data_IF_389963509307
#
_entry.id   IF_389963509307
#
_cell.length_a   1.000
_cell.length_b   1.000
_cell.length_c   1.000
_cell.angle_alpha   90.00
_cell.angle_beta   90.00
_cell.angle_gamma   90.00
#
_symmetry.space_group_name_H-M   'P 1'
#
loop_
_entity.id
_entity.type
_entity.pdbx_description
1 polymer ?
#
# COMPACT_ATOMS: atom_id res chain seq x y z
N UNK A 1 11.21 -32.65 7.55
CA UNK A 1 11.30 -31.20 7.50
C UNK A 1 10.93 -30.10 8.84
N UNK A 2 12.27 -29.81 8.65
CA UNK A 2 12.67 -28.93 10.50
C UNK A 2 11.13 -27.93 10.71
N UNK A 3 11.12 -27.66 11.74
CA UNK A 3 10.08 -26.85 12.37
C UNK A 3 10.22 -25.28 11.74
N UNK A 4 11.93 -24.89 11.56
CA UNK A 4 12.05 -23.46 11.11
C UNK A 4 11.34 -23.64 9.95
N UNK A 5 12.08 -24.81 8.79
CA UNK A 5 11.25 -24.87 7.42
C UNK A 5 10.35 -24.53 7.26
N UNK A 6 8.91 -25.19 7.76
CA UNK A 6 7.86 -24.58 8.05
C UNK A 6 7.28 -23.43 8.42
N UNK A 7 8.22 -22.31 9.52
CA UNK A 7 8.05 -21.15 9.45
C UNK A 7 7.92 -20.57 8.61
N UNK A 8 8.97 -20.40 7.74
CA UNK A 8 9.60 -19.51 6.72
C UNK A 8 8.23 -19.75 5.23
N UNK A 9 8.55 -21.13 5.36
CA UNK A 9 7.36 -21.11 4.06
C UNK A 9 5.72 -20.69 4.52
N UNK A 10 5.21 -20.32 5.67
CA UNK A 10 4.07 -20.06 6.19
C UNK A 10 4.17 -18.39 6.13
N UNK A 11 5.17 -18.32 6.84
CA UNK A 11 5.24 -16.44 6.85
C UNK A 11 5.49 -16.03 5.20
N UNK A 12 6.21 -17.26 4.20
CA UNK A 12 6.40 -16.35 2.85
C UNK A 12 4.66 -16.49 2.51
N UNK A 13 4.15 -17.61 2.62
CA UNK A 13 2.40 -17.53 1.88
C UNK A 13 1.77 -17.01 2.68
N UNK A 14 1.60 -16.09 3.96
CA UNK A 14 1.13 -15.38 4.43
C UNK A 14 1.24 -13.84 3.91
N UNK A 15 2.49 -13.24 3.80
CA UNK A 15 3.19 -12.40 2.65
C UNK A 15 2.64 -12.16 1.58
N UNK A 16 2.29 -13.61 1.21
CA UNK A 16 1.73 -13.04 -0.43
C UNK A 16 0.45 -13.13 -0.26
N UNK A 17 -0.12 -13.91 0.61
CA UNK A 17 -1.64 -13.61 0.69
C UNK A 17 -2.21 -11.92 1.50
N UNK A 18 -1.07 -11.42 1.95
CA UNK A 18 -1.53 -10.24 2.25
C UNK A 18 -1.55 -8.81 1.12
N UNK A 19 -0.56 -9.62 0.16
CA UNK A 19 0.00 -9.05 -0.95
C UNK A 19 -1.62 -9.17 -2.35
N UNK A 20 -1.57 -10.09 -2.15
CA UNK A 20 -3.46 -10.66 -2.75
C UNK A 20 -4.66 -9.64 -2.25
N UNK A 21 -4.45 -9.94 -0.63
CA UNK A 21 -5.61 -9.00 -0.30
C UNK A 21 -5.16 -7.44 -0.50
N UNK A 22 -4.56 -7.07 -0.32
CA UNK A 22 -4.29 -5.44 -0.80
C UNK A 22 -5.09 -5.04 -2.20
N UNK A 23 -4.76 -5.81 -2.74
CA UNK A 23 -5.12 -5.94 -4.12
C UNK A 23 -6.96 -5.51 -4.14
N UNK A 24 -7.28 -7.03 -4.06
CA UNK A 24 -8.91 -7.08 -3.87
C UNK A 24 -9.07 -8.55 -2.55
N UNK A 25 -10.17 -8.25 -1.73
CA UNK A 25 -10.40 -9.43 -1.16
C UNK A 25 -10.66 -10.75 -1.87
N UNK A 26 -11.17 -10.60 -3.21
CA UNK A 26 -11.89 -11.37 -3.94
C UNK A 26 -11.02 -12.21 -5.08
N UNK A 27 -9.73 -11.13 -5.36
CA UNK A 27 -8.32 -11.93 -5.67
C UNK A 27 -7.37 -12.92 -4.58
N UNK A 28 -7.58 -12.18 -3.12
CA UNK A 28 -7.08 -13.16 -2.31
C UNK A 28 -7.40 -14.59 -1.89
N UNK A 29 -9.25 -14.26 -2.34
CA UNK A 29 -9.72 -15.90 -1.87
C UNK A 29 -9.48 -16.62 -3.25
N UNK A 30 -9.99 -16.28 -3.93
CA UNK A 30 -9.19 -16.87 -5.31
C UNK A 30 -8.18 -18.16 -5.49
N UNK A 31 -7.10 -16.73 -5.31
CA UNK A 31 -5.82 -17.39 -4.72
C UNK A 31 -5.39 -18.29 -3.64
N UNK A 32 -6.35 -18.40 -3.11
CA UNK A 32 -6.48 -20.04 -1.40
C UNK A 32 -7.31 -20.81 -2.17
N UNK A 33 -7.95 -20.62 -2.88
CA UNK A 33 -9.12 -21.73 -3.28
C UNK A 33 -10.21 -21.52 -2.98
N UNK A 34 -10.35 -20.53 -2.54
CA UNK A 34 -11.86 -20.05 -2.49
C UNK A 34 -12.97 -19.92 -3.73
N UNK A 35 -13.48 -20.51 -4.08
CA UNK A 35 -14.44 -20.59 -5.06
C UNK A 35 -15.52 -20.17 -4.48
N UNK A 36 -16.04 -18.79 -4.90
CA UNK A 36 -17.44 -18.69 -4.98
C UNK A 36 -18.19 -19.54 -6.10
N UNK A 37 -18.44 -20.36 -5.76
CA UNK A 37 -19.68 -21.23 -6.28
C UNK A 37 -20.98 -20.85 -6.23
N UNK A 38 -21.33 -19.37 -6.31
CA UNK A 38 -22.46 -18.88 -6.69
C UNK A 38 -22.86 -17.91 -7.81
N UNK A 39 -21.40 -18.25 -8.67
CA UNK A 39 -21.97 -18.15 -10.25
C UNK A 39 -22.44 -19.47 -10.82
N UNK A 40 -22.47 -20.59 -10.26
CA UNK A 40 -22.92 -21.84 -10.83
C UNK A 40 -24.58 -21.39 -10.88
N UNK A 41 -24.43 -21.17 -12.25
CA UNK A 41 -26.46 -20.94 -12.31
C UNK A 41 -26.56 -22.20 -12.15
N UNK A 42 -26.92 -22.93 -10.94
CA UNK A 42 -27.79 -24.18 -10.96
C UNK A 42 -29.59 -23.70 -11.20
N UNK A 43 -29.34 -23.67 -12.55
CA UNK A 43 -30.46 -23.54 -13.61
C UNK A 43 -31.14 -24.73 -13.38
N UNK A 44 -32.29 -24.80 -12.50
CA UNK A 44 -33.42 -26.57 -12.54
C UNK A 44 -33.63 -26.57 -14.21
N UNK A 45 -33.16 -28.15 -14.62
CA UNK A 45 -33.35 -28.50 -15.81
C UNK A 45 -34.81 -28.08 -15.93
N UNK A 46 -35.48 -27.07 -16.25
CA UNK A 46 -36.32 -26.81 -16.89
C UNK A 46 -36.36 -27.84 -18.24
N UNK A 47 -37.46 -28.51 -18.79
CA UNK A 47 -37.46 -29.03 -19.95
C UNK A 47 -37.27 -28.75 -21.44
N UNK A 48 -36.57 -28.33 -21.82
CA UNK A 48 -35.82 -27.52 -23.15
C UNK A 48 -36.85 -27.95 -24.31
N UNK A 49 -37.90 -27.54 -24.52
CA UNK A 49 -38.37 -27.59 -26.18
C UNK A 49 -37.17 -27.68 -26.96
N UNK A 50 -37.69 -28.60 -27.31
CA UNK A 50 -36.71 -29.75 -28.75
C UNK A 50 -36.40 -28.69 -29.70
N UNK A 51 -35.28 -27.85 -29.39
CA UNK A 51 -34.52 -27.02 -30.34
C UNK A 51 -34.67 -27.43 -31.73
N UNK A 52 -35.20 -26.50 -32.80
CA UNK A 52 -35.21 -26.85 -34.16
C UNK A 52 -33.17 -26.96 -34.78
N UNK A 53 -33.47 -27.27 -35.66
CA UNK A 53 -31.84 -27.48 -36.17
C UNK A 53 -31.09 -26.16 -36.13
N UNK A 54 -31.63 -25.16 -37.03
CA UNK A 54 -31.52 -23.21 -36.58
C UNK A 54 -31.12 -23.23 -35.63
N UNK A 55 -31.95 -23.18 -34.21
CA UNK A 55 -31.33 -23.07 -33.53
C UNK A 55 -30.32 -23.49 -32.76
N UNK A 56 -29.63 -25.05 -33.08
CA UNK A 56 -28.69 -25.73 -32.30
C UNK A 56 -27.84 -25.37 -33.21
N UNK A 57 -27.63 -25.06 -34.86
CA UNK A 57 -26.55 -24.49 -35.38
C UNK A 57 -26.20 -22.85 -34.89
N UNK A 58 -26.85 -21.95 -34.81
CA UNK A 58 -26.82 -20.77 -34.14
C UNK A 58 -26.63 -20.84 -32.53
N UNK A 59 -26.55 -21.79 -31.94
CA UNK A 59 -25.96 -21.87 -30.24
C UNK A 59 -24.76 -22.55 -30.26
N UNK A 60 -24.42 -23.69 -31.45
CA UNK A 60 -22.88 -23.86 -32.00
C UNK A 60 -22.03 -22.66 -32.39
N UNK A 61 -23.06 -22.14 -33.31
CA UNK A 61 -21.66 -20.56 -33.76
C UNK A 61 -21.58 -19.38 -33.21
N UNK A 62 -22.88 -19.42 -32.05
CA UNK A 62 -22.48 -18.31 -31.11
C UNK A 62 -21.62 -18.80 -30.04
N UNK A 63 -21.10 -20.29 -29.14
CA UNK A 63 -20.50 -20.83 -28.78
C UNK A 63 -18.57 -21.11 -29.22
N UNK A 64 -18.76 -21.33 -30.73
CA UNK A 64 -17.44 -21.20 -31.39
C UNK A 64 -17.10 -19.63 -31.53
N UNK A 65 -17.97 -18.66 -32.03
CA UNK A 65 -17.59 -17.18 -31.72
C UNK A 65 -17.39 -17.05 -30.30
N UNK A 66 -17.71 -16.80 -29.43
CA UNK A 66 -17.62 -16.54 -28.35
C UNK A 66 -15.60 -17.46 -27.16
N UNK A 67 -15.57 -18.72 -27.90
CA UNK A 67 -14.63 -19.06 -27.97
C UNK A 67 -13.32 -18.71 -28.83
N UNK A 68 -13.72 -17.92 -30.35
CA UNK A 68 -12.72 -17.76 -30.80
C UNK A 68 -12.64 -16.09 -30.27
N UNK A 69 -13.23 -15.49 -29.92
CA UNK A 69 -13.58 -14.23 -29.44
C UNK A 69 -12.70 -13.80 -27.92
N UNK A 70 -12.68 -15.18 -27.07
CA UNK A 70 -11.85 -15.02 -25.54
C UNK A 70 -10.38 -15.32 -25.76
N UNK A 71 -10.25 -16.17 -26.98
CA UNK A 71 -8.86 -16.63 -27.41
C UNK A 71 -7.96 -15.38 -28.38
N UNK A 72 -9.21 -14.16 -28.66
CA UNK A 72 -8.12 -13.25 -29.37
C UNK A 72 -8.03 -11.76 -28.16
N UNK A 73 -9.39 -11.90 -27.60
CA UNK A 73 -9.39 -10.90 -26.38
C UNK A 73 -7.83 -11.42 -25.21
N UNK A 74 -7.56 -12.64 -24.78
CA UNK A 74 -6.22 -13.36 -24.44
C UNK A 74 -4.80 -12.96 -25.16
N UNK A 75 -5.14 -13.18 -26.34
CA UNK A 75 -4.17 -12.32 -27.46
C UNK A 75 -3.81 -11.03 -27.12
N UNK A 76 -5.06 -10.20 -27.15
CA UNK A 76 -4.46 -8.55 -27.12
C UNK A 76 -4.03 -8.58 -25.70
N UNK A 77 -4.87 -8.93 -24.73
CA UNK A 77 -4.24 -8.50 -23.41
C UNK A 77 -3.18 -9.31 -23.01
N UNK A 78 -2.06 -10.13 -23.43
CA UNK A 78 -1.47 -10.96 -23.49
C UNK A 78 -0.46 -9.72 -24.10
N UNK A 79 -0.45 -9.27 -25.27
CA UNK A 79 0.22 -8.30 -26.13
C UNK A 79 0.68 -6.78 -25.45
N UNK A 80 -0.74 -6.29 -24.53
CA UNK A 80 -0.79 -5.15 -23.97
C UNK A 80 0.07 -4.78 -22.59
N UNK A 81 -0.80 -6.20 -21.94
CA UNK A 81 0.89 -6.18 -21.08
C UNK A 81 2.38 -6.68 -21.10
N UNK A 82 2.55 -7.06 -21.74
CA UNK A 82 4.05 -7.13 -22.13
C UNK A 82 4.52 -5.76 -22.34
N UNK A 83 3.98 -5.20 -23.11
CA UNK A 83 4.19 -3.61 -23.37
C UNK A 83 4.28 -2.65 -22.46
N UNK A 84 3.37 -2.90 -21.35
CA UNK A 84 3.17 -2.41 -20.00
C UNK A 84 4.38 -2.81 -19.44
N UNK A 85 4.89 -4.20 -19.32
CA UNK A 85 5.89 -4.91 -18.39
C UNK A 85 7.16 -4.03 -18.85
N UNK A 86 7.76 -4.05 -20.40
CA UNK A 86 8.84 -2.89 -20.97
C UNK A 86 8.62 -1.91 -20.39
N UNK A 87 7.48 -0.68 -20.44
CA UNK A 87 7.41 0.30 -20.30
C UNK A 87 7.74 0.81 -18.76
N UNK A 88 7.11 -0.34 -18.07
CA UNK A 88 7.57 -0.62 -16.32
C UNK A 88 8.57 -0.73 -15.94
N UNK A 89 9.25 -1.93 -16.47
CA UNK A 89 10.95 -1.84 -16.07
C UNK A 89 11.59 -0.41 -16.46
N UNK A 90 11.51 0.10 -18.09
CA UNK A 90 12.25 1.51 -18.40
C UNK A 90 12.32 2.53 -17.30
N UNK A 91 10.79 2.42 -16.97
CA UNK A 91 10.33 3.49 -15.83
C UNK A 91 10.90 3.72 -14.50
N UNK A 92 11.42 1.88 -13.97
CA UNK A 92 11.41 1.47 -12.62
C UNK A 92 13.31 2.74 -12.41
N UNK A 93 13.77 2.36 -13.80
CA UNK A 93 15.40 3.22 -13.99
C UNK A 93 15.67 4.12 -13.64
N UNK A 94 14.36 5.37 -13.68
CA UNK A 94 14.18 6.48 -13.57
C UNK A 94 13.69 6.86 -12.15
N UNK A 95 14.88 7.11 -11.48
CA UNK A 95 13.87 7.39 -9.94
C UNK A 95 13.43 8.59 -9.38
N UNK A 96 14.15 9.98 -10.31
CA UNK A 96 13.62 11.15 -10.41
C UNK A 96 12.14 11.26 -10.78
N UNK A 97 12.12 10.75 -12.48
CA UNK A 97 10.41 10.19 -12.63
C UNK A 97 9.25 9.62 -11.51
N UNK A 98 9.93 9.12 -11.09
CA UNK A 98 9.21 7.98 -10.12
C UNK A 98 8.97 9.21 -8.63
N UNK A 99 9.95 9.80 -8.00
CA UNK A 99 10.20 10.49 -6.80
C UNK A 99 8.87 12.07 -7.06
N UNK A 100 9.42 12.81 -7.96
CA UNK A 100 9.09 14.05 -8.29
C UNK A 100 7.52 13.53 -9.80
N UNK A 101 7.51 12.64 -10.18
CA UNK A 101 6.26 13.19 -11.41
C UNK A 101 5.10 11.56 -11.23
N UNK A 102 5.69 10.40 -10.40
CA UNK A 102 4.93 9.57 -10.32
C UNK A 102 3.93 10.08 -8.57
N UNK A 103 5.00 9.54 -7.73
CA UNK A 103 4.81 10.02 -6.33
C UNK A 103 4.46 12.11 -5.93
N UNK A 104 5.00 12.56 -6.36
CA UNK A 104 5.33 14.24 -6.42
C UNK A 104 5.62 14.31 -4.82
N UNK A 105 6.70 13.83 -4.87
CA UNK A 105 7.48 14.15 -3.25
C UNK A 105 7.92 15.52 -3.19
N UNK A 106 7.27 16.74 -2.61
CA UNK A 106 8.25 17.72 -2.72
C UNK A 106 9.27 18.19 -1.57
N UNK A 107 10.31 18.14 -1.75
CA UNK A 107 11.39 18.39 -0.91
C UNK A 107 11.00 18.76 0.21
N UNK A 108 10.47 20.21 0.15
CA UNK A 108 9.90 20.58 1.80
C UNK A 108 9.60 19.52 2.90
N UNK A 109 8.63 18.63 2.22
CA UNK A 109 8.35 16.86 3.35
C UNK A 109 9.31 16.32 3.60
N UNK A 110 10.25 16.15 3.26
CA UNK A 110 11.43 15.66 3.64
C UNK A 110 12.50 16.18 4.86
N UNK A 111 12.51 17.65 4.42
CA UNK A 111 13.53 18.55 5.30
C UNK A 111 12.60 18.62 6.84
N UNK A 112 11.46 18.76 6.87
CA UNK A 112 9.79 18.99 7.94
C UNK A 112 10.58 17.65 8.91
N UNK A 113 10.55 16.64 7.99
CA UNK A 113 10.36 15.25 8.82
C UNK A 113 12.16 15.19 9.49
N UNK A 114 12.77 15.81 8.98
CA UNK A 114 14.20 15.61 9.31
C UNK A 114 14.41 16.95 10.41
N UNK A 115 13.79 18.05 10.23
CA UNK A 115 13.51 18.79 11.81
C UNK A 115 12.98 18.26 12.65
N UNK A 116 12.39 17.63 12.21
CA UNK A 116 11.45 17.03 13.29
C UNK A 116 12.22 15.99 14.13
N UNK A 117 12.94 15.19 13.79
CA UNK A 117 13.96 14.36 14.26
C UNK A 117 14.58 14.90 15.61
N UNK A 118 15.07 16.31 15.35
CA UNK A 118 16.17 17.19 15.87
C UNK A 118 15.38 17.60 17.23
N UNK A 119 16.38 17.85 18.90
CA UNK A 119 16.23 18.21 20.15
C UNK A 119 15.93 19.83 19.56
N UNK A 120 16.31 20.66 18.53
CA UNK A 120 16.33 22.24 18.57
C UNK A 120 15.37 22.37 17.63
N UNK A 121 14.23 20.87 17.01
CA UNK A 121 13.47 21.56 16.24
C UNK A 121 12.71 22.83 16.99
N UNK A 122 12.19 23.78 16.09
CA UNK A 122 10.82 25.00 16.50
C UNK A 122 10.22 24.92 15.60
N UNK A 123 8.96 25.56 15.61
CA UNK A 123 7.60 25.71 14.86
C UNK A 123 8.04 26.76 14.29
N UNK A 124 9.00 27.95 14.24
CA UNK A 124 9.78 28.73 13.67
C UNK A 124 10.41 28.15 12.44
N UNK A 125 11.01 27.53 13.06
CA UNK A 125 11.70 26.42 11.52
C UNK A 125 10.89 26.00 10.40
N UNK A 126 9.38 25.41 10.63
CA UNK A 126 9.00 24.31 10.09
C UNK A 126 7.70 25.39 9.18
N UNK A 127 7.58 26.50 9.74
CA UNK A 127 6.39 27.61 9.14
C UNK A 127 6.70 28.01 8.07
N UNK A 128 7.84 28.47 6.91
CA UNK A 128 8.18 28.52 5.51
C UNK A 128 7.84 27.54 5.07
N UNK A 129 8.59 26.16 5.35
CA UNK A 129 8.15 24.85 4.65
C UNK A 129 6.72 24.46 4.86
N UNK A 130 6.02 24.77 5.56
CA UNK A 130 4.35 24.70 5.99
C UNK A 130 3.84 25.47 4.79
N UNK A 131 4.33 26.70 4.64
CA UNK A 131 3.67 27.78 3.89
C UNK A 131 3.73 27.69 2.54
N UNK A 132 4.85 26.92 2.38
CA UNK A 132 5.44 26.74 1.22
C UNK A 132 4.35 25.54 -0.07
N UNK A 133 3.96 24.45 1.15
CA UNK A 133 3.00 23.53 0.89
C UNK A 133 1.35 24.19 1.62
N UNK A 134 0.82 24.45 0.54
CA UNK A 134 -0.69 24.91 -0.03
C UNK A 134 -1.45 23.52 0.68
N UNK A 135 -1.16 22.56 0.63
CA UNK A 135 -2.03 21.10 1.11
C UNK A 135 -2.00 20.83 2.32
N UNK A 136 -0.51 21.02 2.78
CA UNK A 136 -0.15 20.77 4.12
C UNK A 136 -0.66 21.65 5.38
N UNK A 137 -0.64 22.78 4.74
CA UNK A 137 -1.02 24.10 5.60
C UNK A 137 -2.76 23.65 5.96
N UNK A 138 -3.28 23.58 4.82
CA UNK A 138 -4.84 23.60 5.04
C UNK A 138 -5.27 22.11 5.76
N UNK A 139 -4.26 20.68 5.19
CA UNK A 139 -4.68 19.83 6.38
C UNK A 139 -4.67 19.93 7.85
N UNK A 140 -3.23 20.38 8.00
CA UNK A 140 -2.79 21.23 9.64
C UNK A 140 -4.48 21.56 10.35
N UNK A 141 -4.54 23.27 9.26
CA UNK A 141 -5.23 23.61 10.32
C UNK A 141 -7.03 23.20 10.14
N UNK A 142 -7.32 22.15 9.23
CA UNK A 142 -8.40 21.44 8.92
C UNK A 142 -8.55 20.28 10.03
N UNK A 143 -7.12 19.77 10.59
CA UNK A 143 -7.24 18.71 11.67
C UNK A 143 -7.34 19.68 13.08
N UNK A 144 -7.30 20.67 13.36
CA UNK A 144 -6.98 21.44 14.73
C UNK A 144 -8.35 21.72 14.83
N UNK A 145 -8.93 21.82 13.86
CA UNK A 145 -10.31 22.78 13.65
C UNK A 145 -11.37 21.68 13.61
N UNK A 146 -11.30 19.78 14.12
CA UNK A 146 -12.11 18.97 13.94
C UNK A 146 -12.50 19.06 15.69
N UNK A 147 -13.81 18.88 16.20
CA UNK A 147 -14.53 18.97 16.76
C UNK A 147 -13.95 18.43 18.35
N UNK A 148 -13.27 17.23 18.18
CA UNK A 148 -12.50 16.38 19.09
C UNK A 148 -11.46 16.99 19.66
N UNK A 149 -10.82 18.10 18.73
CA UNK A 149 -9.39 18.60 18.95
C UNK A 149 -9.78 20.20 19.25
N UNK A 150 -10.92 20.60 19.14
CA UNK A 150 -11.04 22.12 18.57
C UNK A 150 -10.92 22.67 20.39
N UNK A 151 -10.07 23.73 20.47
CA UNK A 151 -10.32 24.17 22.34
C UNK A 151 -10.88 24.93 22.36
N UNK A 152 -11.69 25.07 23.47
CA UNK A 152 -12.76 26.19 23.71
C UNK A 152 -12.14 27.02 24.72
N UNK A 153 -12.78 28.91 24.93
CA UNK A 153 -12.11 29.61 25.64
C UNK A 153 -12.45 29.75 26.84
N UNK A 154 -12.22 30.12 27.94
CA UNK A 154 -12.74 30.36 29.03
C UNK A 154 -14.25 30.43 29.59
N UNK A 155 -15.01 31.09 28.41
CA UNK A 155 -16.40 30.98 27.76
C UNK A 155 -16.93 29.86 27.11
N UNK A 156 -16.44 29.24 27.29
CA UNK A 156 -16.86 27.87 26.80
C UNK A 156 -16.88 27.84 24.88
N UNK A 157 -16.73 28.89 24.34
CA UNK A 157 -16.85 29.30 22.72
C UNK A 157 -15.78 28.43 22.16
N UNK A 158 -15.69 28.26 20.92
CA UNK A 158 -14.65 27.66 20.38
C UNK A 158 -13.94 28.25 19.79
N UNK A 159 -12.54 28.07 19.64
CA UNK A 159 -11.43 29.50 19.10
C UNK A 159 -11.69 28.28 17.68
N UNK A 160 -11.13 28.59 16.51
CA UNK A 160 -11.19 28.88 15.34
C UNK A 160 -9.96 28.77 14.98
N UNK A 161 -9.55 28.08 14.15
CA UNK A 161 -7.58 28.15 13.60
C UNK A 161 -8.02 28.45 12.32
N UNK A 162 -7.38 29.50 11.92
CA UNK A 162 -7.26 29.75 10.65
C UNK A 162 -6.12 29.71 9.58
N UNK A 163 -4.98 29.81 10.50
CA UNK A 163 -3.74 29.95 9.97
C UNK A 163 -2.60 28.47 9.79
N UNK A 164 -1.98 28.03 8.77
CA UNK A 164 -0.97 27.48 9.34
C UNK A 164 0.24 27.22 10.23
N UNK A 165 0.74 28.71 10.69
CA UNK A 165 1.68 28.83 11.46
C UNK A 165 0.61 28.72 12.81
N UNK A 166 -0.46 29.25 13.26
CA UNK A 166 -1.20 29.29 14.38
C UNK A 166 -1.49 27.41 14.52
N UNK A 167 -2.18 26.47 13.70
CA UNK A 167 -2.02 25.40 13.97
C UNK A 167 -0.86 24.50 14.21
N UNK A 168 0.15 24.80 13.73
CA UNK A 168 1.51 24.29 13.97
C UNK A 168 1.86 24.22 15.58
N UNK A 169 1.50 25.47 15.95
CA UNK A 169 1.79 26.20 17.60
C UNK A 169 0.59 25.29 18.39
N UNK A 170 -0.35 25.32 18.07
CA UNK A 170 -1.82 24.49 18.30
C UNK A 170 -1.55 23.03 18.62
N UNK A 171 -0.81 22.21 17.64
CA UNK A 171 -0.62 20.98 18.05
C UNK A 171 0.88 20.57 18.60
N UNK A 172 2.03 21.40 18.37
CA UNK A 172 2.85 21.72 19.16
C UNK A 172 3.99 20.49 18.45
N UNK A 173 5.43 20.39 18.87
CA UNK A 173 6.58 19.56 17.94
C UNK A 173 6.11 17.95 18.01
N UNK A 174 5.70 17.49 19.32
CA UNK A 174 5.54 16.48 19.71
C UNK A 174 4.40 15.77 19.43
N UNK A 175 3.15 16.20 18.59
CA UNK A 175 2.15 15.88 17.78
C UNK A 175 2.34 15.70 16.35
N UNK A 176 3.17 16.96 15.72
CA UNK A 176 3.75 17.06 14.26
C UNK A 176 4.72 16.41 14.17
N UNK A 177 5.30 15.25 15.14
CA UNK A 177 6.36 14.27 14.69
C UNK A 177 5.34 13.06 14.61
N UNK A 178 4.30 13.03 14.51
CA UNK A 178 3.28 11.76 13.98
C UNK A 178 2.64 12.17 13.04
N UNK A 179 1.93 13.33 13.37
CA UNK A 179 1.08 14.35 12.12
C UNK A 179 1.58 14.41 11.19
N UNK A 180 2.58 14.83 10.83
CA UNK A 180 3.28 15.31 9.23
C UNK A 180 3.52 13.79 8.50
N UNK A 181 4.26 13.03 9.16
CA UNK A 181 4.50 11.76 8.35
C UNK A 181 2.78 11.19 7.59
N UNK A 182 2.16 11.37 8.80
CA UNK A 182 0.74 10.52 8.16
C UNK A 182 0.00 11.43 6.99
N UNK A 183 0.40 12.72 7.72
CA UNK A 183 -0.22 13.19 6.20
C UNK A 183 0.23 13.46 5.13
N UNK A 184 1.31 13.41 4.92
CA UNK A 184 2.67 13.12 3.80
C UNK A 184 2.25 11.71 3.11
N UNK A 185 2.16 10.74 3.95
CA UNK A 185 1.95 9.79 3.49
C UNK A 185 0.71 9.21 2.32
N UNK A 186 -0.48 10.05 3.33
CA UNK A 186 -1.72 9.87 2.93
C UNK A 186 -2.09 10.99 1.09
N UNK A 187 -0.86 12.11 1.45
CA UNK A 187 -0.97 12.82 0.22
C UNK A 187 -0.21 12.41 -0.91
N UNK A 188 0.67 11.31 -0.81
CA UNK A 188 1.07 10.47 -1.98
C UNK A 188 0.66 9.31 -2.58
N UNK A 189 -0.57 8.82 -1.50
CA UNK A 189 -1.66 7.70 -2.41
C UNK A 189 -2.14 7.81 -3.35
N UNK A 190 -1.74 6.83 -4.35
CA UNK A 190 -3.16 7.33 -5.38
C UNK A 190 -4.37 7.96 -5.41
N UNK A 191 -5.27 8.69 -6.21
CA UNK A 191 -6.15 9.76 -6.13
C UNK A 191 -7.22 8.46 -6.55
N UNK A 192 -7.29 7.34 -7.60
CA UNK A 192 -7.91 6.24 -7.97
C UNK A 192 -7.60 5.35 -7.82
N UNK A 193 -7.88 4.22 -7.53
CA UNK A 193 -7.49 2.86 -7.37
C UNK A 193 -7.96 1.84 -8.82
N UNK A 194 -8.96 2.60 -9.01
CA UNK A 194 -9.95 1.67 -10.14
C UNK A 194 -9.37 0.63 -11.11
N UNK A 195 -9.34 -0.38 -11.17
CA UNK A 195 -10.73 -1.43 -10.98
C UNK A 195 -10.54 -1.60 -9.15
N UNK A 196 -9.29 -2.00 -8.59
CA UNK A 196 -8.76 -2.21 -7.63
C UNK A 196 -9.78 -1.10 -6.39
N UNK A 197 -10.99 -0.93 -6.28
CA UNK A 197 -11.69 0.19 -4.96
C UNK A 197 -11.19 0.28 -3.61
N UNK A 198 -11.06 -0.55 -3.17
CA UNK A 198 -10.27 -0.92 -2.03
C UNK A 198 -8.97 -0.82 -1.56
N UNK A 199 -8.22 -0.75 -3.02
CA UNK A 199 -6.87 -1.13 -2.50
C UNK A 199 -5.95 0.64 -1.65
N UNK A 200 -6.84 1.70 -2.16
CA UNK A 200 -6.49 2.57 -1.60
C UNK A 200 -6.46 2.60 0.14
N UNK A 201 -7.33 2.15 0.36
CA UNK A 201 -8.13 1.92 2.01
C UNK A 201 -7.00 1.03 2.46
N UNK A 202 -6.93 0.08 1.80
CA UNK A 202 -6.16 -1.14 2.81
C UNK A 202 -4.33 -0.91 2.84
N UNK A 203 -4.09 0.48 1.68
CA UNK A 203 -2.77 0.37 1.70
C UNK A 203 -2.23 1.82 2.78
N UNK A 204 -3.26 2.13 3.55
CA UNK A 204 -3.80 3.46 4.44
C UNK A 204 -3.51 2.63 5.59
N UNK A 205 -4.41 1.85 5.77
CA UNK A 205 -4.44 1.14 7.14
C UNK A 205 -3.44 0.10 7.37
N UNK A 206 -2.57 -0.37 6.51
CA UNK A 206 -1.38 -0.91 6.51
C UNK A 206 -0.11 -0.09 6.95
N UNK A 207 0.50 1.38 6.09
CA UNK A 207 0.90 2.15 6.62
C UNK A 207 0.74 2.43 8.09
N UNK A 208 -0.64 2.77 8.34
CA UNK A 208 -0.86 3.29 10.33
C UNK A 208 -0.44 1.85 11.21
N UNK A 209 -1.06 0.90 10.37
CA UNK A 209 -0.66 -0.45 11.44
C UNK A 209 0.80 -0.62 11.79
N UNK A 210 1.46 -0.35 10.18
CA UNK A 210 2.70 -0.83 10.99
C UNK A 210 3.58 0.39 11.60
N UNK A 211 3.24 1.73 11.63
CA UNK A 211 3.42 2.77 12.24
C UNK A 211 3.32 2.63 13.42
N UNK A 212 2.18 2.39 13.98
CA UNK A 212 1.76 2.35 15.27
C UNK A 212 2.63 1.08 15.95
N UNK A 213 2.59 0.17 15.22
CA UNK A 213 2.82 -1.40 15.75
C UNK A 213 4.46 -1.20 16.39
N UNK A 214 5.28 -0.30 14.87
CA UNK A 214 6.80 0.35 15.25
C UNK A 214 6.96 0.70 16.50
N UNK A 215 5.91 2.03 16.51
CA UNK A 215 6.60 2.82 17.53
C UNK A 215 6.34 2.57 18.77
N UNK A 216 5.21 1.19 19.29
CA UNK A 216 5.10 0.69 20.64
C UNK A 216 5.74 -0.13 20.68
N UNK A 217 6.74 -0.93 19.64
CA UNK A 217 7.63 -1.97 20.00
C UNK A 217 8.87 -1.15 20.27
N UNK A 218 9.26 -0.08 19.60
CA UNK A 218 10.54 0.82 19.84
C UNK A 218 11.11 0.71 21.24
N UNK A 219 10.59 0.97 22.37
CA UNK A 219 10.95 0.78 23.49
C UNK A 219 11.76 -0.45 23.91
N UNK A 220 11.38 -1.43 23.28
CA UNK A 220 11.94 -2.98 24.06
C UNK A 220 13.41 -2.83 23.00
N UNK A 221 13.57 -2.03 21.72
CA UNK A 221 14.96 -2.40 21.40
C UNK A 221 15.52 -0.61 21.30
N UNK A 222 15.02 -0.24 22.37
CA UNK A 222 15.90 1.40 22.44
C UNK A 222 15.99 2.07 21.60
N UNK A 223 15.38 2.06 20.72
CA UNK A 223 15.16 2.95 19.44
C UNK A 223 13.99 4.17 19.69
N UNK A 224 14.34 5.46 19.06
CA UNK A 224 13.35 6.54 19.59
C UNK A 224 11.85 6.24 18.64
N UNK A 225 10.81 6.20 19.28
CA UNK A 225 9.66 5.54 19.10
C UNK A 225 8.99 6.61 17.80
N UNK A 226 9.62 8.27 18.00
CA UNK A 226 9.42 9.19 16.47
C UNK A 226 9.63 8.13 14.76
N UNK A 227 11.00 7.71 15.47
CA UNK A 227 11.68 7.39 14.31
C UNK A 227 11.20 6.42 13.75
N UNK A 228 10.85 5.27 14.77
CA UNK A 228 10.03 4.19 14.34
C UNK A 228 8.67 4.81 13.85
N UNK A 229 8.28 5.13 14.19
CA UNK A 229 6.58 5.47 13.67
C UNK A 229 6.73 6.17 12.08
N UNK A 230 7.79 7.38 12.25
CA UNK A 230 8.04 7.48 10.62
C UNK A 230 8.25 7.18 9.75
N UNK A 231 9.13 5.71 10.17
CA UNK A 231 10.04 4.80 9.22
C UNK A 231 8.66 3.70 8.83
N UNK A 232 7.94 3.41 9.74
CA UNK A 232 6.56 2.40 9.80
C UNK A 232 5.55 3.18 8.85
N UNK A 233 5.38 4.41 8.79
CA UNK A 233 4.72 5.00 7.79
C UNK A 233 5.34 5.52 6.47
N UNK A 234 6.60 5.41 6.28
CA UNK A 234 7.44 5.79 5.19
C UNK A 234 7.73 3.98 4.13
N UNK A 235 7.42 2.82 5.08
CA UNK A 235 8.01 1.72 4.78
C UNK A 235 7.54 0.91 3.96
N UNK A 236 6.44 1.34 3.16
CA UNK A 236 5.31 1.23 1.75
C UNK A 236 5.08 2.15 0.65
N UNK A 237 6.07 3.14 0.96
CA UNK A 237 6.39 4.28 -0.34
C UNK A 237 6.35 3.61 -1.61
N UNK A 238 7.39 2.55 -1.38
CA UNK A 238 7.34 1.59 -3.52
C UNK A 238 6.49 1.29 -3.13
N UNK A 239 5.58 0.51 -2.63
CA UNK A 239 3.95 -0.10 -2.39
C UNK A 239 3.33 0.88 -3.71
N UNK A 240 3.25 2.33 -3.00
CA UNK A 240 2.25 3.43 -3.72
C UNK A 240 2.78 4.01 -4.75
N UNK A 241 4.23 4.23 -5.09
CA UNK A 241 5.04 4.29 -6.08
C UNK A 241 4.29 3.31 -7.24
N UNK A 242 4.73 2.01 -7.09
CA UNK A 242 4.44 1.07 -7.80
C UNK A 242 3.14 0.74 -8.48
N UNK A 243 2.51 0.80 -7.58
CA UNK A 243 0.52 1.16 -7.89
C UNK A 243 0.02 2.19 -8.60
N UNK A 244 0.83 3.62 -8.63
CA UNK A 244 0.53 4.64 -9.07
C UNK A 244 1.44 4.77 -10.35
N UNK A 245 2.16 4.19 -10.56
CA UNK A 245 3.31 3.79 -11.89
C UNK A 245 2.34 2.65 -12.78
N UNK A 246 1.73 2.10 -12.45
CA UNK A 246 1.27 0.91 -12.93
C UNK A 246 -0.20 1.21 -13.67
N UNK A 247 -1.09 2.22 -12.71
CA UNK A 247 -2.24 2.10 -13.80
C UNK A 247 -2.01 3.58 -14.10
N UNK A 248 -0.85 4.25 -13.79
CA UNK A 248 -0.89 5.65 -15.09
C UNK A 248 -0.29 5.05 -16.35
N UNK A 249 0.68 3.89 -15.96
CA UNK A 249 1.52 3.58 -17.34
C UNK A 249 0.52 2.54 -18.28
N UNK A 250 -0.61 1.75 -17.54
CA UNK A 250 -1.56 0.79 -17.95
C UNK A 250 -2.54 1.90 -18.42
N UNK A 251 -3.32 2.98 -18.61
CA UNK A 251 -4.39 4.10 -19.33
C UNK A 251 -3.44 4.56 -19.75
N UNK A 252 -2.36 5.22 -20.28
CA UNK A 252 -1.39 5.74 -21.13
C UNK A 252 -1.23 4.57 -22.54
N UNK A 253 -1.16 3.56 -22.27
CA UNK A 253 -0.59 2.26 -23.35
C UNK A 253 -2.03 1.85 -23.79
N UNK A 254 -3.19 1.55 -23.03
CA UNK A 254 -4.64 1.37 -23.11
C UNK A 254 -4.80 2.22 -24.01
N UNK A 255 -5.13 3.44 -23.48
CA UNK A 255 -5.67 4.52 -24.54
C UNK A 255 -5.01 4.71 -25.48
N UNK A 256 -3.31 4.65 -26.01
CA UNK A 256 -2.70 4.71 -27.22
C UNK A 256 -3.40 3.36 -28.06
N UNK A 257 -3.52 2.46 -27.81
CA UNK A 257 -3.80 1.44 -28.42
C UNK A 257 -5.47 0.99 -28.79
N UNK A 258 -6.50 1.31 -28.04
CA UNK A 258 -7.61 2.08 -28.34
C UNK A 258 -7.70 2.98 -29.84
N UNK A 259 -7.10 3.55 -29.55
CA UNK A 259 -7.02 5.23 -30.75
C UNK A 259 -6.39 4.57 -31.92
N UNK A 260 -4.91 3.59 -31.57
CA UNK A 260 -4.51 3.11 -33.41
C UNK A 260 -5.86 1.81 -33.62
N UNK A 261 -6.27 0.91 -32.80
CA UNK A 261 -7.14 0.41 -33.34
C UNK A 261 -8.34 0.37 -34.22
N UNK A 262 -8.84 1.94 -33.76
CA UNK A 262 -10.04 3.08 -34.16
C UNK A 262 -9.49 3.53 -35.24
N UNK A 263 -8.28 4.20 -35.09
CA UNK A 263 -8.06 4.65 -36.69
C UNK A 263 -8.06 3.82 -37.79
N UNK A 264 -7.51 2.67 -37.64
CA UNK A 264 -6.93 1.62 -38.69
C UNK A 264 -7.99 0.75 -38.27
N UNK A 265 -9.45 0.94 -38.11
CA UNK A 265 -11.01 0.37 -38.61
C UNK A 265 -10.82 -0.68 -37.98
N UNK A 266 -9.95 -1.63 -36.76
CA UNK A 266 -9.58 -2.94 -36.56
C UNK A 266 -10.55 -3.08 -35.18
N UNK A 267 -11.96 -3.16 -35.90
CA UNK A 267 -13.50 -3.26 -34.44
C UNK A 267 -12.97 -4.56 -33.81
N UNK A 268 -12.47 -5.58 -34.30
CA UNK A 268 -12.32 -7.04 -33.21
C UNK A 268 -11.63 -6.41 -32.66
N UNK A 269 -10.55 -6.00 -32.41
CA UNK A 269 -9.41 -4.96 -31.57
C UNK A 269 -9.30 -4.24 -30.31
N UNK A 270 -10.41 -3.17 -31.01
CA UNK A 270 -10.97 -2.39 -30.74
C UNK A 270 -12.26 -2.33 -29.25
N UNK A 271 -12.82 -3.91 -29.78
CA UNK A 271 -13.70 -4.31 -28.97
C UNK A 271 -13.29 -5.44 -27.66
N UNK A 272 -12.11 -5.87 -28.44
CA UNK A 272 -11.78 -6.77 -27.09
C UNK A 272 -10.69 -5.98 -26.14
N UNK A 273 -10.09 -4.71 -26.88
CA UNK A 273 -9.54 -3.86 -25.74
C UNK A 273 -10.17 -3.36 -25.05
N UNK A 274 -11.28 -3.13 -24.68
CA UNK A 274 -12.14 -2.03 -23.91
C UNK A 274 -12.96 -3.14 -23.20
N UNK A 275 -12.70 -4.41 -23.07
CA UNK A 275 -12.70 -5.53 -22.20
C UNK A 275 -12.03 -5.59 -21.13
N UNK A 276 -10.82 -4.97 -21.97
CA UNK A 276 -9.43 -5.18 -20.70
C UNK A 276 -9.46 -4.19 -19.15
N UNK A 277 -8.99 -4.95 -18.43
CA UNK A 277 -8.54 -4.30 -17.06
C UNK A 277 -6.92 -4.42 -16.71
N UNK A 278 -6.62 -3.80 -15.38
CA UNK A 278 -5.61 -3.82 -15.17
C UNK A 278 -5.26 -5.23 -14.64
N UNK A 279 -4.90 -6.21 -14.61
CA UNK A 279 -3.89 -7.54 -14.30
C UNK A 279 -3.87 -7.76 -12.45
N UNK A 280 -5.11 -8.37 -11.70
CA UNK A 280 -4.20 -8.08 -9.96
C UNK A 280 -2.98 -8.67 -10.23
N UNK A 281 -2.95 -10.06 -11.07
CA UNK A 281 -1.99 -11.05 -11.06
C UNK A 281 -0.28 -10.29 -11.13
N UNK A 282 -0.27 -9.73 -12.49
CA UNK A 282 0.99 -8.97 -12.53
C UNK A 282 0.94 -7.93 -11.51
N UNK A 283 0.43 -7.22 -11.23
CA UNK A 283 0.15 -5.58 -9.87
C UNK A 283 0.89 -6.50 -8.70
N UNK A 284 0.46 -7.37 -8.06
CA UNK A 284 1.29 -8.48 -7.13
C UNK A 284 2.89 -8.50 -7.26
N UNK A 285 3.16 -9.34 -8.66
CA UNK A 285 4.17 -10.05 -8.23
C UNK A 285 5.37 -8.66 -8.78
N UNK A 286 5.40 -7.08 -9.11
CA UNK A 286 5.08 -6.34 -9.21
C UNK A 286 5.43 -5.95 -7.90
N UNK A 287 5.05 -5.86 -7.33
CA UNK A 287 4.55 -5.67 -5.72
C UNK A 287 5.58 -6.13 -5.15
N UNK A 288 5.51 -7.27 -4.71
CA UNK A 288 6.53 -8.57 -3.80
C UNK A 288 7.64 -8.10 -4.66
N UNK A 289 7.89 -7.95 -5.72
CA UNK A 289 9.42 -8.04 -6.28
C UNK A 289 10.30 -6.78 -6.46
N UNK A 290 9.45 -5.65 -6.36
CA UNK A 290 10.08 -4.37 -6.19
C UNK A 290 9.66 -3.42 -5.13
N UNK A 291 8.68 -3.48 -4.33
CA UNK A 291 8.53 -2.56 -3.30
C UNK A 291 9.48 -1.82 -2.20
N UNK A 292 9.82 -2.87 -1.65
CA UNK A 292 11.02 -2.99 -0.85
C UNK A 292 12.25 -1.57 -1.62
N UNK A 293 12.83 -2.50 -2.52
CA UNK A 293 13.90 -1.61 -3.09
C UNK A 293 13.36 -0.58 -3.51
N UNK A 294 12.29 -0.35 -4.14
CA UNK A 294 11.63 1.42 -4.54
C UNK A 294 11.73 2.01 -2.78
N UNK A 295 11.00 1.15 -1.85
CA UNK A 295 11.07 2.28 -0.73
C UNK A 295 12.49 2.78 -0.47
N UNK A 296 13.56 1.82 -0.19
CA UNK A 296 14.95 2.24 -0.04
C UNK A 296 15.42 3.29 -0.68
N UNK A 297 15.45 3.25 -2.16
CA UNK A 297 15.83 4.12 -3.39
C UNK A 297 14.62 5.34 -2.65
N UNK A 298 13.90 5.82 -3.05
CA UNK A 298 13.14 7.06 -2.43
C UNK A 298 13.69 7.30 -1.13
N UNK A 299 13.42 6.77 -0.18
CA UNK A 299 14.00 7.20 1.38
C UNK A 299 15.58 7.90 1.07
N UNK A 300 16.18 7.07 0.21
CA UNK A 300 17.87 7.74 0.09
C UNK A 300 17.77 8.57 -0.86
N UNK A 301 16.81 9.02 -1.65
CA UNK A 301 16.75 10.28 -2.57
C UNK A 301 16.00 11.32 -1.59
N UNK A 302 15.38 11.22 -0.37
CA UNK A 302 15.15 12.47 0.49
C UNK A 302 16.41 12.85 1.38
N UNK A 303 17.43 12.14 0.95
CA UNK A 303 18.67 12.94 2.18
C UNK A 303 18.71 12.94 3.60
N UNK A 304 17.55 12.41 3.87
CA UNK A 304 17.38 12.57 5.35
C UNK A 304 18.79 12.42 6.42
N UNK A 305 18.94 13.65 6.91
CA UNK A 305 20.14 13.19 8.18
C UNK A 305 20.22 13.13 9.04
N UNK A 306 19.32 13.46 10.00
CA UNK A 306 19.00 12.94 11.36
C UNK A 306 17.99 11.87 11.36
N UNK A 307 17.63 11.62 10.45
CA UNK A 307 16.99 10.24 10.67
C UNK A 307 17.81 9.13 9.84
N UNK A 308 18.37 7.93 10.48
CA UNK A 308 19.26 6.85 10.13
C UNK A 308 18.10 6.03 9.14
N UNK A 309 17.96 6.39 8.60
CA UNK A 309 16.88 5.34 7.56
C UNK A 309 17.90 4.48 6.74
N UNK A 310 18.70 5.03 5.84
CA UNK A 310 19.01 4.60 4.78
C UNK A 310 19.94 3.16 4.69
N UNK A 311 20.19 2.97 6.02
CA UNK A 311 21.02 1.72 6.23
C UNK A 311 20.27 0.64 7.07
N UNK A 312 19.02 1.01 7.34
CA UNK A 312 18.17 0.46 7.99
C UNK A 312 16.94 -0.20 6.90
N UNK A 313 17.11 0.81 5.50
CA UNK A 313 16.28 -0.10 4.92
C UNK A 313 16.51 -1.03 3.37
N UNK A 314 18.15 -0.68 3.66
CA UNK A 314 19.13 -1.14 2.92
C UNK A 314 18.71 -3.16 3.32
N UNK A 315 18.66 -2.95 5.02
CA UNK A 315 18.85 -4.29 5.36
C UNK A 315 17.57 -4.74 5.50
N UNK A 316 16.66 -3.97 5.48
CA UNK A 316 15.13 -4.07 5.50
C UNK A 316 14.69 -4.46 3.78
N UNK A 317 15.04 -4.21 3.08
CA UNK A 317 15.25 -4.72 1.59
C UNK A 317 15.49 -6.06 1.27
N UNK A 318 16.74 -6.47 2.04
CA UNK A 318 17.36 -7.65 1.64
C UNK A 318 16.98 -8.66 2.67
N UNK A 319 15.66 -8.85 3.53
CA UNK A 319 15.16 -9.43 4.21
C UNK A 319 13.28 -9.74 4.53
N UNK A 320 13.10 -8.30 3.00
CA UNK A 320 11.60 -7.73 3.04
C UNK A 320 10.82 -9.45 2.80
N UNK A 321 11.12 -10.22 2.22
CA UNK A 321 10.77 -11.73 2.15
C UNK A 321 11.67 -12.63 2.88
N UNK A 322 10.29 -13.10 3.38
CA UNK A 322 11.11 -14.84 4.52
C UNK A 322 12.07 -15.18 4.20
N UNK A 323 12.35 -15.53 2.61
CA UNK A 323 12.97 -16.21 1.97
C UNK A 323 13.94 -16.08 1.43
N UNK A 324 14.47 -14.75 1.85
CA UNK A 324 15.57 -13.98 1.25
C UNK A 324 16.72 -14.25 1.75
N UNK A 325 17.26 -15.15 1.18
CA UNK A 325 18.41 -15.92 0.94
C UNK A 325 19.90 -15.16 2.29
N UNK A 326 19.72 -14.25 3.14
CA UNK A 326 20.60 -13.28 3.93
C UNK A 326 20.19 -13.39 5.10
N UNK A 327 20.48 -14.28 5.66
CA UNK A 327 20.40 -14.42 7.60
C UNK A 327 20.98 -12.93 7.61
N UNK A 328 21.01 -11.58 7.94
CA UNK A 328 21.77 -10.49 8.38
C UNK A 328 22.05 -11.16 10.15
N UNK A 329 23.19 -11.48 10.82
CA UNK A 329 23.75 -11.67 11.46
C UNK A 329 23.24 -10.83 13.29
N UNK A 330 23.17 -9.84 12.74
CA UNK A 330 22.84 -8.83 13.49
C UNK A 330 22.28 -7.41 13.06
N UNK A 331 20.99 -8.22 12.84
CA UNK A 331 20.05 -6.69 12.25
C UNK A 331 19.80 -5.39 12.92
N UNK A 332 20.19 -4.24 12.33
CA UNK A 332 19.58 -2.65 13.57
C UNK A 332 18.87 -2.94 14.25
N UNK A 333 18.83 -2.26 15.35
CA UNK A 333 17.71 -2.15 15.93
C UNK A 333 16.24 -1.98 15.21
N UNK A 334 16.47 -0.74 14.67
CA UNK A 334 15.37 -0.06 14.19
C UNK A 334 15.28 -1.45 12.92
N UNK A 335 15.91 -1.79 12.04
CA UNK A 335 15.31 -3.25 11.63
C UNK A 335 14.53 -4.30 12.05
N UNK A 336 15.14 -4.11 13.01
CA UNK A 336 14.35 -5.41 13.59
C UNK A 336 12.50 -5.26 14.14
N UNK A 337 12.99 -3.85 14.68
CA UNK A 337 11.33 -2.78 14.91
C UNK A 337 10.49 -3.18 13.45
N UNK A 338 10.99 -2.46 12.29
CA UNK A 338 10.15 -2.73 10.99
C UNK A 338 9.67 -3.66 11.10
N UNK A 339 10.77 -4.97 10.79
CA UNK A 339 10.45 -6.21 10.05
C UNK A 339 9.05 -7.03 11.30
N UNK A 340 8.77 -6.81 12.64
CA UNK A 340 8.19 -6.87 13.55
C UNK A 340 6.81 -6.44 13.38
N UNK A 341 6.97 -5.03 13.70
CA UNK A 341 5.62 -4.13 13.35
C UNK A 341 4.98 -4.61 11.59
N UNK A 342 6.08 -4.60 10.89
CA UNK A 342 4.94 -4.79 9.20
C UNK A 342 4.26 -6.54 9.08
N UNK A 343 5.28 -7.12 9.83
CA UNK A 343 4.52 -8.62 9.44
C UNK A 343 3.72 -8.77 10.79
N UNK A 344 3.54 -8.45 11.81
CA UNK A 344 2.37 -7.86 12.53
C UNK A 344 0.98 -6.74 12.11
N UNK A 345 1.11 -5.93 11.38
CA UNK A 345 0.35 -5.42 10.55
C UNK A 345 -0.21 -6.21 9.47
N UNK A 346 0.44 -7.43 8.86
CA UNK A 346 0.39 -8.11 7.77
C UNK A 346 -0.99 -9.24 8.31
N UNK A 347 -0.32 -9.58 9.63
CA UNK A 347 -1.64 -10.54 10.47
C UNK A 347 -2.75 -10.03 11.06
N UNK A 348 -2.48 -8.29 11.23
CA UNK A 348 -3.72 -7.77 11.70
C UNK A 348 -4.81 -7.58 10.64
N UNK A 349 -4.41 -7.32 9.06
CA UNK A 349 -4.98 -7.05 8.00
C UNK A 349 -5.69 -8.42 7.47
N UNK A 350 -4.81 -9.65 7.57
CA UNK A 350 -5.11 -10.90 7.12
C UNK A 350 -6.58 -11.33 8.40
N UNK A 351 -6.36 -10.80 9.79
CA UNK A 351 -7.26 -11.44 10.58
C UNK A 351 -8.56 -11.02 10.38
N UNK A 352 -8.44 -9.78 10.40
CA UNK A 352 -9.71 -9.28 9.93
C UNK A 352 -10.39 -8.99 8.37
N UNK A 353 -9.73 -9.59 7.44
CA UNK A 353 -10.64 -10.25 6.61
C UNK A 353 -11.06 -11.60 6.32
N UNK A 354 -9.95 -12.47 7.97
CA UNK A 354 -10.71 -13.66 7.90
C UNK A 354 -10.04 -14.48 6.88
N UNK A 355 -8.62 -14.26 6.50
CA UNK A 355 -7.90 -15.00 5.62
C UNK A 355 -6.73 -15.65 6.35
N UNK A 356 -6.61 -15.93 7.70
CA UNK A 356 -5.71 -15.98 8.67
C UNK A 356 -6.43 -17.33 9.00
N UNK A 357 -5.74 -18.56 9.43
CA UNK A 357 -6.63 -19.13 11.22
C UNK A 357 -5.42 -19.17 11.78
N UNK A 358 -5.97 -19.55 13.05
CA UNK A 358 -5.47 -18.97 14.86
C UNK A 358 -4.06 -19.84 14.66
N UNK A 359 -4.18 -21.31 14.14
CA UNK A 359 -2.65 -21.80 14.31
C UNK A 359 -1.59 -21.13 13.22
N UNK A 360 -2.15 -20.80 12.04
CA UNK A 360 -1.08 -20.24 11.21
C UNK A 360 -0.42 -18.83 11.72
N UNK A 361 -1.81 -17.89 12.31
CA UNK A 361 -1.19 -16.74 13.22
C UNK A 361 -0.35 -16.66 14.19
N UNK A 362 -0.41 -18.08 14.89
CA UNK A 362 0.77 -18.63 16.11
C UNK A 362 1.91 -18.88 15.15
N UNK A 363 2.13 -19.44 14.07
CA UNK A 363 3.18 -19.76 13.57
C UNK A 363 3.75 -18.52 13.05
N UNK A 364 3.07 -17.45 12.52
CA UNK A 364 3.58 -16.26 12.63
C UNK A 364 4.29 -15.49 12.94
N UNK A 365 3.24 -15.39 14.13
CA UNK A 365 3.88 -14.86 15.67
C UNK A 365 5.43 -15.31 16.37
N UNK A 366 5.69 -16.81 15.93
CA UNK A 366 6.89 -17.08 15.97
C UNK A 366 8.12 -17.23 15.83
N UNK A 367 7.81 -16.93 14.40
CA UNK A 367 8.71 -16.72 13.25
C UNK A 367 9.03 -15.26 13.35
N UNK A 368 8.15 -14.25 13.47
CA UNK A 368 8.61 -12.88 14.01
C UNK A 368 9.11 -12.50 15.55
N UNK A 369 9.33 -13.63 15.83
CA UNK A 369 10.39 -13.63 17.23
C UNK A 369 9.42 -12.93 18.42
N UNK A 370 7.94 -12.37 18.13
CA UNK A 370 7.34 -11.45 19.14
C UNK A 370 7.16 -12.15 20.41
N UNK A 371 7.99 -11.62 21.09
CA UNK A 371 7.65 -12.16 23.06
C UNK A 371 6.04 -11.98 23.93
N UNK A 372 6.34 -12.49 24.42
CA UNK A 372 4.61 -12.41 25.05
C UNK A 372 4.34 -10.91 25.38
N UNK A 373 5.50 -10.33 26.04
CA UNK A 373 5.26 -8.56 26.62
C UNK A 373 5.01 -7.86 25.71
N UNK A 374 5.57 -8.13 24.41
CA UNK A 374 5.53 -7.27 22.60
C UNK A 374 3.96 -7.42 22.60
N UNK A 375 3.85 -8.83 22.13
CA UNK A 375 2.15 -8.97 21.58
C UNK A 375 0.91 -8.35 23.09
N UNK A 376 1.32 -8.98 24.10
CA UNK A 376 0.26 -8.00 25.10
C UNK A 376 0.37 -6.58 24.79
N UNK A 377 1.25 -5.65 24.66
CA UNK A 377 1.71 -4.90 24.57
C UNK A 377 0.80 -4.21 22.83
N UNK A 378 1.26 -4.65 22.06
CA UNK A 378 0.45 -4.59 20.84
C UNK A 378 -1.05 -5.03 20.24
N UNK A 379 -1.50 -5.87 21.30
CA UNK A 379 -3.04 -6.30 21.64
C UNK A 379 -3.41 -4.84 22.48
N UNK A 380 -3.43 -4.39 22.80
CA UNK A 380 -3.58 -2.96 23.48
C UNK A 380 -4.40 -2.24 22.66
N UNK A 381 -3.38 -1.85 21.56
CA UNK A 381 -3.15 -0.80 20.65
C UNK A 381 -4.46 -0.65 19.41
N UNK A 382 -4.64 0.50 19.53
CA UNK A 382 -6.16 0.70 18.06
C UNK A 382 -5.25 1.30 17.02
N UNK A 383 -5.15 -0.14 16.00
CA UNK A 383 -4.14 0.58 15.11
C UNK A 383 -4.94 1.49 14.10
N UNK A 384 -6.07 1.55 13.97
CA UNK A 384 -6.97 2.23 12.98
C UNK A 384 -6.67 3.91 12.96
N UNK A 385 -6.28 4.10 13.83
CA UNK A 385 -6.54 6.21 14.38
C UNK A 385 -5.61 6.49 14.95
N UNK A 386 -4.64 7.78 14.98
CA UNK A 386 -3.78 8.54 15.57
C UNK A 386 -4.44 9.11 16.20
N UNK A 387 -4.34 8.83 17.90
CA UNK A 387 -4.49 9.26 19.12
C UNK A 387 -3.67 10.44 19.75
N UNK A 388 -4.43 11.53 18.80
CA UNK A 388 -3.66 13.10 19.37
C UNK A 388 -3.86 13.40 20.95
N UNK A 389 -3.42 13.64 21.05
CA UNK A 389 -3.30 14.99 22.66
C UNK A 389 -2.81 15.87 22.46
N UNK A 390 -3.81 17.15 21.83
CA UNK A 390 -3.86 18.22 21.37
C UNK A 390 -4.63 19.12 22.77
N UNK A 391 -3.43 19.44 23.55
CA UNK A 391 -3.40 20.42 24.63
C UNK A 391 -4.36 21.92 24.60
#
# INVERSE_FOLDING_TARGET
MTQENKQIRMAQALSERAHDLLISLNFAQKQIGYIHTFDISYGENIAQRTMLEVEIAAAAKRQESSTSHHKYIAKASKHLHSVIEEAITKQLHDLDNIYHEIIGIQDSVPAILDILAVRSASVGRLEPLVNDLSWLGRELVSLVNLPQYRKKNSKGTSIKVDTPALALRYLGLENLQMVIPTMAVRHWMPHATEPFGLMKRKLRELSMSTAIAAKELAPFFGVKEQHAFTLGMLLELGKVALIRLYLRTFEKVWQAKVQIARDKKQKDLHTALMELSPDPLFLRNLLIEHSAEISRKLIEKMELRYLPFNAVMEEYAQTYLPNAHKNIADPLPLTQVMQKAYGYAQLLVLKDSQLIEDDEAEILLNHLELTEEMRQQLAKCAFHNLQLTIL
#
